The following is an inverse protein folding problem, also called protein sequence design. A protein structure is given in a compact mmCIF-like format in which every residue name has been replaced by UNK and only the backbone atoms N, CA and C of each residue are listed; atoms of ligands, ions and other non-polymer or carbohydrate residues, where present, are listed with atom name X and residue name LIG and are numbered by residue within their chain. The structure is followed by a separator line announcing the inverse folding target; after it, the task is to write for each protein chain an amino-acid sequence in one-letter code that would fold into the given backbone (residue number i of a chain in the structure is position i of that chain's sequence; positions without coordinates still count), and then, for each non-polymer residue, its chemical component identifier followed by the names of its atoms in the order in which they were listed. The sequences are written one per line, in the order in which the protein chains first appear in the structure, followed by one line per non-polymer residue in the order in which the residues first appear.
data_IF_733378962703
#
_entry.id   IF_733378962703
#
_cell.length_a   1.000
_cell.length_b   1.000
_cell.length_c   1.000
_cell.angle_alpha   90.00
_cell.angle_beta   90.00
_cell.angle_gamma   90.00
#
_symmetry.space_group_name_H-M   'P 1'
#
loop_
_entity.id
_entity.type
_entity.pdbx_description
1 polymer ?
#
# COMPACT_ATOMS: atom_id res chain seq x y z
N UNK A 1 4.34 0.96 14.52
CA UNK A 1 4.34 -0.58 13.59
C UNK A 1 4.84 -0.19 12.31
N UNK A 2 4.70 -1.02 10.97
CA UNK A 2 4.97 -1.20 9.64
C UNK A 2 4.16 -0.15 8.54
N UNK A 3 2.66 -0.44 9.24
CA UNK A 3 1.70 0.38 8.45
C UNK A 3 1.96 2.16 9.28
N UNK A 4 2.56 2.80 9.93
CA UNK A 4 2.60 3.95 10.58
C UNK A 4 4.09 4.93 9.71
N UNK A 5 4.85 3.50 9.44
CA UNK A 5 6.28 4.17 8.90
C UNK A 5 5.55 4.53 7.07
N UNK A 6 5.24 3.20 6.63
CA UNK A 6 4.69 3.71 5.34
C UNK A 6 3.47 5.03 5.23
N UNK A 7 2.92 5.02 6.39
CA UNK A 7 1.94 6.47 6.65
C UNK A 7 2.91 7.84 6.33
N UNK A 8 3.79 8.08 7.07
CA UNK A 8 4.98 8.62 7.49
C UNK A 8 6.11 8.75 6.10
N UNK A 9 6.38 7.84 5.43
CA UNK A 9 6.85 8.33 4.18
C UNK A 9 6.13 8.77 3.23
N UNK A 10 4.82 8.29 3.14
CA UNK A 10 4.06 8.90 2.25
C UNK A 10 3.71 10.63 2.54
N UNK A 11 3.28 11.11 3.65
CA UNK A 11 3.49 12.00 4.14
C UNK A 11 3.88 12.76 3.72
N UNK A 12 5.96 12.27 4.08
CA UNK A 12 6.84 13.02 4.04
C UNK A 12 7.44 13.46 2.34
N UNK A 13 6.93 12.70 1.38
CA UNK A 13 7.16 12.18 0.28
C UNK A 13 5.68 13.55 -0.52
N UNK A 14 4.99 13.87 0.21
CA UNK A 14 3.58 14.31 -0.46
C UNK A 14 4.22 15.94 -0.21
N UNK A 15 4.94 16.23 0.82
CA UNK A 15 5.30 17.60 1.01
C UNK A 15 4.36 18.61 1.43
N UNK A 16 3.66 19.67 1.29
CA UNK A 16 2.91 20.84 2.18
C UNK A 16 1.21 19.89 1.70
N UNK A 17 1.06 19.28 0.94
CA UNK A 17 -0.41 18.92 0.49
C UNK A 17 -1.15 18.21 1.72
N UNK A 18 -2.25 18.68 2.27
CA UNK A 18 -3.26 17.82 2.70
C UNK A 18 -3.37 16.39 2.94
N UNK A 19 -2.99 15.39 3.71
CA UNK A 19 -3.21 14.29 3.83
C UNK A 19 -4.00 14.00 5.49
N UNK A 20 -4.77 13.04 4.68
CA UNK A 20 -6.04 12.41 5.47
C UNK A 20 -6.07 11.21 5.63
N UNK A 21 -5.58 10.57 7.62
CA UNK A 21 -6.05 9.07 7.35
C UNK A 21 -6.96 8.18 7.87
N UNK A 22 -7.35 7.16 6.76
CA UNK A 22 -8.18 6.77 7.66
C UNK A 22 -7.84 5.05 7.74
N UNK A 23 -8.25 4.82 9.39
CA UNK A 23 -8.29 3.46 9.81
C UNK A 23 -9.28 2.83 9.42
N UNK A 24 -8.86 1.48 8.91
CA UNK A 24 -9.98 0.83 8.20
C UNK A 24 -10.06 -0.27 9.07
N UNK A 25 -11.19 -1.15 9.29
CA UNK A 25 -11.15 -2.82 10.10
C UNK A 25 -10.43 -3.64 9.20
N UNK A 26 -10.12 -4.61 9.81
CA UNK A 26 -9.33 -5.95 9.01
C UNK A 26 -10.55 -6.83 8.54
N UNK A 27 -11.95 -6.69 9.46
CA UNK A 27 -12.87 -7.51 8.83
C UNK A 27 -12.92 -6.96 7.27
N UNK A 28 -13.80 -7.56 6.30
CA UNK A 28 -14.31 -7.08 4.89
C UNK A 28 -15.32 -6.22 5.08
N UNK A 29 -16.32 -6.93 5.49
CA UNK A 29 -17.81 -6.61 6.24
C UNK A 29 -17.78 -5.18 7.17
N UNK A 30 -17.01 -5.35 7.92
CA UNK A 30 -16.89 -3.69 8.71
C UNK A 30 -16.29 -2.63 8.07
N UNK A 31 -15.32 -3.29 7.01
CA UNK A 31 -14.31 -2.18 6.06
C UNK A 31 -15.04 -1.87 4.97
N UNK A 32 -15.96 -2.65 4.63
CA UNK A 32 -17.05 -2.14 3.35
C UNK A 32 -17.87 -1.30 3.57
N UNK A 33 -18.45 -1.42 5.24
CA UNK A 33 -19.85 -0.48 5.65
C UNK A 33 -18.48 0.86 6.09
N UNK A 34 -17.75 0.86 6.51
CA UNK A 34 -16.91 1.89 7.04
C UNK A 34 -17.04 3.17 5.38
N UNK A 35 -16.26 2.37 4.56
CA UNK A 35 -15.99 2.72 3.23
C UNK A 35 -17.50 3.52 2.43
N UNK A 36 -18.55 3.08 2.97
CA UNK A 36 -20.15 3.39 2.51
C UNK A 36 -20.63 4.49 3.08
N UNK A 37 -20.16 4.43 4.26
CA UNK A 37 -20.58 5.65 5.40
C UNK A 37 -19.42 6.86 4.91
N UNK A 38 -18.49 6.38 4.68
CA UNK A 38 -17.53 8.10 4.28
C UNK A 38 -16.99 7.83 2.42
N UNK A 39 -18.26 7.55 2.03
CA UNK A 39 -18.03 7.58 0.54
C UNK A 39 -18.10 8.94 -0.19
N UNK A 40 -18.54 9.77 0.56
CA UNK A 40 -18.37 11.36 0.63
C UNK A 40 -17.13 12.20 0.44
N UNK A 41 -16.48 11.24 0.92
CA UNK A 41 -14.50 11.34 0.94
C UNK A 41 -13.81 11.16 0.11
N UNK A 42 -14.37 9.69 -0.34
CA UNK A 42 -13.60 9.35 -1.88
C UNK A 42 -13.74 10.19 -2.95
N UNK A 43 -15.33 11.52 -2.55
CA UNK A 43 -15.61 11.76 -4.08
C UNK A 43 -14.56 13.29 -3.90
N UNK A 44 -13.97 13.63 -2.65
CA UNK A 44 -13.43 14.56 -2.37
C UNK A 44 -11.87 15.11 -2.94
N UNK A 45 -11.15 13.29 -2.48
CA UNK A 45 -9.82 13.32 -2.82
C UNK A 45 -9.40 12.84 -4.45
N UNK A 46 -8.08 13.47 -4.78
CA UNK A 46 -8.01 13.27 -6.02
C UNK A 46 -6.55 11.56 -6.16
N UNK A 47 -6.80 10.86 -4.90
CA UNK A 47 -5.57 10.33 -4.93
C UNK A 47 -6.11 9.63 -3.29
N UNK A 48 -5.66 8.01 -3.26
CA UNK A 48 -5.52 7.12 -1.76
C UNK A 48 -4.10 6.61 -2.18
N UNK A 49 -3.46 6.30 -1.16
CA UNK A 49 -2.54 5.37 -1.10
C UNK A 49 -2.75 4.49 0.22
N UNK A 50 -3.16 3.21 -0.04
CA UNK A 50 -3.86 1.96 0.64
C UNK A 50 -2.16 1.50 1.59
N UNK A 51 -1.91 1.45 2.45
CA UNK A 51 -0.72 0.68 3.15
C UNK A 51 -0.02 -0.87 2.65
N UNK A 52 -1.14 -1.64 1.75
CA UNK A 52 -1.24 -2.60 1.39
C UNK A 52 -1.64 -3.02 0.09
N UNK A 53 -1.41 -3.56 -1.04
CA UNK A 53 -2.11 -4.03 -1.76
C UNK A 53 -2.99 -4.45 -2.14
N UNK A 54 -3.54 -5.57 -0.45
CA UNK A 54 -4.78 -5.72 -0.22
C UNK A 54 -5.71 -5.34 -0.18
N UNK A 55 -5.78 -4.28 0.25
CA UNK A 55 -6.33 -3.03 0.92
C UNK A 55 -6.87 -2.02 -0.11
N UNK A 56 -5.40 -1.90 -0.71
CA UNK A 56 -5.58 -1.07 -2.43
C UNK A 56 -7.08 -1.66 -3.27
N UNK A 57 -6.85 -2.94 -3.69
CA UNK A 57 -7.37 -3.78 -4.14
C UNK A 57 -9.49 -3.98 -3.48
N UNK A 58 -9.38 -3.87 -2.50
CA UNK A 58 -10.83 -4.30 -1.87
C UNK A 58 -11.30 -3.09 -2.04
N UNK A 59 -10.19 -1.75 -1.93
CA UNK A 59 -10.93 -0.62 -2.24
C UNK A 59 -11.28 -0.18 -3.80
N UNK A 60 -10.57 -0.53 -4.93
CA UNK A 60 -10.82 -0.17 -5.71
C UNK A 60 -12.44 -1.03 -6.60
N UNK A 61 -12.47 -2.45 -5.89
CA UNK A 61 -13.46 -3.10 -6.35
C UNK A 61 -15.02 -2.18 -5.52
N UNK A 62 -14.56 -1.45 -4.24
CA UNK A 62 -15.98 -1.08 -3.79
C UNK A 62 -16.02 0.26 -4.66
N UNK A 63 -14.63 1.15 -5.14
CA UNK A 63 -15.34 1.96 -5.55
C UNK A 63 -15.80 1.90 -6.92
N UNK A 64 -15.81 0.75 -7.71
CA UNK A 64 -16.62 0.43 -8.96
C UNK A 64 -17.50 0.32 -8.43
N UNK A 65 -17.64 -0.51 -7.67
CA UNK A 65 -19.55 -0.93 -7.46
C UNK A 65 -20.29 0.47 -7.10
N UNK A 66 -19.79 1.44 -6.63
CA UNK A 66 -20.37 3.00 -6.26
C UNK A 66 -19.66 3.75 -7.59
N UNK A 67 -19.81 3.36 -8.43
CA UNK A 67 -19.80 4.19 -9.70
C UNK A 67 -18.46 5.63 -9.32
N UNK A 68 -17.59 5.12 -8.58
CA UNK A 68 -16.35 5.73 -8.78
C UNK A 68 -14.97 5.18 -9.49
N UNK A 69 -14.34 5.79 -10.58
CA UNK A 69 -13.59 5.68 -11.67
C UNK A 69 -12.41 5.37 -11.09
N UNK A 70 -11.72 4.31 -11.46
CA UNK A 70 -10.29 4.30 -11.05
C UNK A 70 -9.81 4.21 -12.11
N UNK A 71 -8.53 5.40 -12.80
CA UNK A 71 -8.10 6.44 -12.19
C UNK A 71 -8.71 7.60 -12.12
N UNK A 72 -9.86 7.69 -12.99
CA UNK A 72 -10.44 9.02 -13.84
C UNK A 72 -10.67 9.86 -12.72
N UNK A 73 -11.89 8.85 -11.53
CA UNK A 73 -12.52 10.35 -10.49
C UNK A 73 -11.59 10.51 -9.62
N UNK A 74 -10.55 9.24 -8.87
CA UNK A 74 -9.75 8.58 -8.26
C UNK A 74 -8.53 7.31 -8.25
N UNK A 75 -7.20 8.61 -8.19
CA UNK A 75 -6.24 7.25 -8.68
C UNK A 75 -5.93 6.88 -6.77
N UNK A 76 -5.52 4.99 -7.37
CA UNK A 76 -5.07 4.59 -5.88
C UNK A 76 -3.75 3.42 -6.04
N UNK A 77 -3.15 3.38 -5.41
CA UNK A 77 -1.66 2.96 -5.37
C UNK A 77 -1.73 2.25 -4.01
N UNK A 78 -1.01 1.37 -3.79
CA UNK A 78 -0.95 0.28 -2.88
C UNK A 78 0.42 0.24 -2.64
N UNK A 79 0.71 -0.94 -1.89
CA UNK A 79 2.38 -1.33 -1.58
C UNK A 79 2.68 -3.11 -1.37
N UNK A 80 3.50 -3.27 -1.03
CA UNK A 80 4.05 -4.70 -1.22
C UNK A 80 4.47 -5.73 -2.84
N UNK A 81 3.73 -4.74 -3.97
CA UNK A 81 4.33 -5.69 -5.30
C UNK A 81 3.67 -6.75 -5.32
N UNK A 82 2.44 -7.38 -4.73
CA UNK A 82 1.78 -8.38 -4.97
C UNK A 82 1.54 -9.00 -6.64
N UNK A 83 1.64 -9.98 -7.40
CA UNK A 83 1.40 -10.22 -8.11
C UNK A 83 0.09 -10.45 -8.51
N UNK A 84 -0.56 -10.01 -7.62
CA UNK A 84 -2.29 -9.87 -7.95
C UNK A 84 -2.86 -8.03 -8.67
N UNK A 85 -1.72 -7.36 -7.69
CA UNK A 85 -1.52 -6.30 -8.45
C UNK A 85 -1.58 -5.75 -9.72
N UNK A 86 -0.74 -6.86 -10.80
CA UNK A 86 -1.08 -7.10 -12.15
C UNK A 86 -1.83 -7.48 -12.57
N UNK A 87 -2.39 -8.54 -11.86
CA UNK A 87 -3.80 -8.97 -12.75
C UNK A 87 -5.05 -8.20 -12.68
N UNK A 88 -5.18 -7.34 -11.47
CA UNK A 88 -6.67 -6.72 -11.26
C UNK A 88 -7.16 -5.63 -12.30
N UNK A 89 -7.93 -5.11 -12.95
CA UNK A 89 -8.36 -3.95 -13.40
C UNK A 89 -9.24 -2.95 -12.78
N UNK A 90 -8.48 -1.73 -12.69
CA UNK A 90 -7.28 -0.91 -13.75
C UNK A 90 -5.98 -1.78 -12.36
N UNK A 91 -4.87 -2.42 -13.54
CA UNK A 91 -3.60 -2.48 -13.35
C UNK A 91 -3.29 -1.66 -11.83
N UNK A 92 -2.80 -1.89 -10.88
CA UNK A 92 -2.64 -1.19 -9.36
C UNK A 92 -1.27 -0.59 -9.16
N UNK A 93 -0.72 0.57 -9.42
CA UNK A 93 0.10 1.07 -9.08
C UNK A 93 0.56 0.66 -7.50
N UNK A 94 2.04 0.43 -7.73
CA UNK A 94 2.52 -0.26 -5.88
C UNK A 94 3.84 0.09 -5.74
N UNK A 95 4.05 0.03 -4.15
CA UNK A 95 5.72 -0.11 -3.83
C UNK A 95 5.79 -1.53 -3.66
N UNK A 96 7.05 -1.71 -4.85
CA UNK A 96 7.12 -3.33 -4.93
C UNK A 96 8.28 -3.50 -3.85
N UNK A 97 8.50 -4.50 -2.87
CA UNK A 97 9.33 -5.02 -2.02
C UNK A 97 10.12 -6.43 -2.94
N UNK A 98 11.33 -6.60 -2.68
CA UNK A 98 11.71 -7.53 -3.01
C UNK A 98 11.98 -8.74 -1.98
N UNK A 99 11.05 -10.15 -1.80
CA UNK A 99 11.19 -10.57 -1.04
C UNK A 99 11.95 -11.74 -1.02
N UNK A 100 12.25 -11.99 -2.31
CA UNK A 100 13.30 -12.72 -1.98
C UNK A 100 14.78 -12.10 -1.18
N UNK A 101 15.52 -11.15 -1.71
CA UNK A 101 16.27 -10.47 -0.94
C UNK A 101 16.41 -10.43 0.52
N UNK A 102 14.68 -9.60 0.69
CA UNK A 102 14.36 -9.84 2.20
C UNK A 102 14.70 -11.04 3.36
N UNK A 103 14.04 -12.06 2.36
CA UNK A 103 14.28 -13.53 2.80
C UNK A 103 16.07 -14.09 2.85
N UNK A 104 16.60 -13.69 2.08
CA UNK A 104 17.94 -13.75 1.81
C UNK A 104 18.62 -13.33 3.51
N UNK A 105 18.14 -11.79 3.43
CA UNK A 105 18.79 -10.87 4.34
C UNK A 105 18.54 -11.27 5.74
N UNK A 106 17.12 -11.73 5.89
CA UNK A 106 16.74 -12.09 7.19
C UNK A 106 17.48 -13.39 7.58
N UNK A 107 17.37 -14.51 6.46
CA UNK A 107 18.28 -16.49 6.92
C UNK A 107 20.11 -15.35 7.31
N UNK A 108 20.55 -14.63 6.70
CA UNK A 108 21.99 -14.27 6.89
C UNK A 108 22.16 -13.56 8.17
N UNK A 109 21.27 -12.77 8.75
CA UNK A 109 20.90 -12.57 9.92
C UNK A 109 20.96 -13.33 11.06
N UNK A 110 19.70 -14.32 10.71
CA UNK A 110 19.69 -15.53 11.69
C UNK A 110 20.88 -16.41 11.86
N UNK A 111 21.67 -16.57 10.78
CA UNK A 111 23.20 -17.24 11.05
C UNK A 111 23.88 -16.47 11.65
N UNK A 112 24.24 -15.49 11.48
CA UNK A 112 25.44 -14.33 12.19
C UNK A 112 24.92 -14.08 13.94
N UNK A 113 23.27 -14.25 14.00
CA UNK A 113 23.45 -14.31 15.81
C UNK A 113 23.68 -15.67 16.00
N UNK A 114 23.25 -16.92 15.57
CA UNK A 114 23.61 -18.16 15.57
C UNK A 114 24.97 -18.10 16.25
N UNK A 115 26.05 -17.74 15.30
CA UNK A 115 27.73 -17.90 15.36
C UNK A 115 28.16 -16.86 16.32
N UNK A 116 27.27 -16.40 17.15
CA UNK A 116 27.64 -15.16 17.99
C UNK A 116 28.52 -14.10 17.43
N UNK A 117 28.46 -13.60 15.87
CA UNK A 117 29.08 -12.53 15.77
C UNK A 117 27.73 -11.40 16.05
N UNK A 118 28.43 -10.36 15.80
CA UNK A 118 28.01 -8.76 15.90
C UNK A 118 27.75 -8.60 14.51
N UNK A 119 26.13 -8.23 14.90
CA UNK A 119 25.34 -8.08 13.49
C UNK A 119 24.76 -6.39 13.70
N UNK A 120 24.23 -5.92 12.50
CA UNK A 120 23.47 -4.64 12.98
C UNK A 120 21.86 -5.20 13.13
N UNK A 121 21.31 -4.86 14.00
CA UNK A 121 19.51 -4.88 14.55
C UNK A 121 18.52 -4.34 13.34
N UNK A 122 19.15 -3.54 12.19
CA UNK A 122 17.93 -3.05 11.65
C UNK A 122 18.92 -2.53 10.30
N UNK A 123 18.67 -3.45 9.46
CA UNK A 123 18.69 -3.51 7.68
C UNK A 123 17.13 -2.89 6.85
N UNK A 124 18.07 -1.62 6.20
CA UNK A 124 16.59 -0.80 5.00
C UNK A 124 17.13 -1.40 3.89
N UNK A 125 16.02 -1.88 3.28
CA UNK A 125 16.13 -2.78 2.10
C UNK A 125 15.57 -1.89 1.21
N UNK A 126 15.96 -1.39 -0.35
CA UNK A 126 15.38 -1.00 -1.54
C UNK A 126 13.96 -1.36 -1.74
N UNK A 127 13.52 -0.75 -2.05
CA UNK A 127 11.93 -0.60 -2.82
C UNK A 127 11.61 0.00 -4.41
N UNK A 128 10.83 -0.52 -4.70
CA UNK A 128 10.61 0.18 -6.53
C UNK A 128 9.41 0.43 -6.52
N UNK A 129 9.01 1.67 -7.23
CA UNK A 129 7.74 1.86 -7.39
C UNK A 129 7.30 1.32 -8.70
N UNK A 130 6.17 0.77 -8.67
CA UNK A 130 5.66 0.00 -10.49
C UNK A 130 4.44 0.96 -10.23
N UNK A 131 4.74 1.81 -11.33
CA UNK A 131 3.50 2.48 -11.98
C UNK A 131 2.96 1.79 -12.82
N UNK A 132 1.59 1.75 -12.23
CA UNK A 132 0.33 1.03 -13.42
C UNK A 132 -0.99 1.85 -13.44
N UNK A 133 -1.87 1.47 -14.77
CA UNK A 133 -2.73 2.03 -14.55
C UNK A 133 -3.76 3.10 -13.99
N UNK A 134 -3.78 2.33 -12.63
CA UNK A 134 -4.67 2.83 -11.31
C UNK A 134 -4.46 4.54 -11.26
N UNK A 135 -2.95 4.81 -11.79
CA UNK A 135 -2.78 6.01 -11.11
C UNK A 135 -2.53 6.85 -12.55
N UNK A 136 -2.58 6.32 -13.64
CA UNK A 136 -2.24 7.19 -14.99
C UNK A 136 -3.89 7.81 -15.35
N UNK A 137 -3.83 8.89 -15.22
CA UNK A 137 -4.75 9.55 -15.74
C UNK A 137 -4.93 9.77 -17.08
#
# INVERSE_FOLDING_TARGET
GVDLERINGFRSGFGDGMVEVMVVPMRKTERRQLYLDQIARFRRVSAVFAVSDYYAIDLMQFLGENGICVPADLAVAGFDGTPMSGLVFPALTTVRQDSGLRAKTALQKLRQLQEHQETQTTVTLPVTLVERASTRR
#
